data_IF_421003439676
#
_entry.id   IF_421003439676
#
_cell.length_a   1.000
_cell.length_b   1.000
_cell.length_c   1.000
_cell.angle_alpha   90.00
_cell.angle_beta   90.00
_cell.angle_gamma   90.00
#
_symmetry.space_group_name_H-M   'P 1'
#
loop_
_entity.id
_entity.type
_entity.pdbx_description
1 polymer ?
#
# COMPACT_ATOMS: atom_id res chain seq x y z
N UNK A 1 27.18 8.22 -5.98
CA UNK A 1 26.17 8.40 -4.97
C UNK A 1 25.60 10.25 -5.34
N UNK A 2 25.79 11.02 -5.44
CA UNK A 2 25.17 12.38 -5.19
C UNK A 2 24.17 12.17 -6.52
N UNK A 3 24.51 12.07 -7.44
CA UNK A 3 23.38 11.71 -9.27
C UNK A 3 22.72 10.87 -8.54
N UNK A 4 22.69 9.69 -7.94
CA UNK A 4 22.00 8.51 -7.77
C UNK A 4 20.62 8.89 -6.75
N UNK A 5 21.23 10.12 -5.84
CA UNK A 5 20.20 10.22 -4.41
C UNK A 5 19.36 11.45 -4.95
N UNK A 6 20.14 12.45 -6.00
CA UNK A 6 19.24 13.59 -6.81
C UNK A 6 17.75 12.46 -7.57
N UNK A 7 18.58 11.85 -8.00
CA UNK A 7 17.15 11.04 -9.08
C UNK A 7 16.33 10.50 -8.13
N UNK A 8 16.67 9.35 -7.28
CA UNK A 8 15.79 9.19 -5.77
C UNK A 8 14.68 10.23 -5.76
N UNK A 9 15.83 11.58 -5.15
CA UNK A 9 14.33 12.37 -4.70
C UNK A 9 13.43 12.76 -5.35
N UNK A 10 13.91 13.22 -6.63
CA UNK A 10 13.04 13.84 -7.37
C UNK A 10 12.01 12.25 -7.95
N UNK A 11 12.12 11.57 -8.09
CA UNK A 11 11.43 10.52 -8.32
C UNK A 11 10.51 10.01 -7.69
N UNK A 12 10.89 10.10 -5.92
CA UNK A 12 9.77 9.97 -5.42
C UNK A 12 8.88 11.55 -4.98
N UNK A 13 9.58 12.48 -5.07
CA UNK A 13 8.78 13.81 -4.84
C UNK A 13 7.58 13.81 -5.70
N UNK A 14 7.93 13.89 -7.22
CA UNK A 14 6.99 13.20 -8.67
C UNK A 14 5.69 12.12 -8.20
N UNK A 15 6.53 10.62 -7.80
CA UNK A 15 5.31 9.90 -7.21
C UNK A 15 4.66 10.25 -6.38
N UNK A 16 4.69 11.30 -5.50
CA UNK A 16 4.26 11.75 -4.17
C UNK A 16 3.29 12.97 -4.30
N UNK A 17 3.61 13.47 -4.75
CA UNK A 17 3.13 14.81 -5.77
C UNK A 17 1.99 14.49 -6.68
N UNK A 18 1.62 13.28 -7.28
CA UNK A 18 0.81 12.89 -8.18
C UNK A 18 -0.07 11.92 -7.16
N UNK A 19 -0.32 12.08 -6.09
CA UNK A 19 -1.23 11.13 -5.34
C UNK A 19 -2.39 12.21 -5.51
N UNK A 20 -3.30 11.06 -5.58
CA UNK A 20 -4.67 12.03 -5.15
C UNK A 20 -5.34 12.33 -3.74
N UNK A 21 -5.13 13.65 -2.99
CA UNK A 21 -6.06 14.18 -2.10
C UNK A 21 -7.12 13.37 -1.51
N UNK A 22 -8.06 13.69 -2.55
CA UNK A 22 -9.40 13.16 -2.01
C UNK A 22 -9.38 11.74 -1.86
N UNK A 23 -8.66 11.24 -2.72
CA UNK A 23 -8.58 9.41 -2.46
C UNK A 23 -8.00 9.16 -1.05
N UNK A 24 -6.93 10.15 -0.55
CA UNK A 24 -6.10 10.18 0.94
C UNK A 24 -7.19 10.52 2.02
N UNK A 25 -7.72 11.42 1.73
CA UNK A 25 -8.94 11.92 2.60
C UNK A 25 -9.78 10.69 2.84
N UNK A 26 -10.37 9.72 1.64
CA UNK A 26 -11.32 8.46 2.54
C UNK A 26 -10.07 7.47 2.42
N UNK A 27 -9.26 7.60 2.99
CA UNK A 27 -8.15 6.97 3.24
C UNK A 27 -8.49 6.70 4.73
N UNK A 28 -7.84 7.96 4.99
CA UNK A 28 -7.54 8.58 6.29
C UNK A 28 -9.28 8.43 7.07
N UNK A 29 -10.50 8.83 6.98
CA UNK A 29 -11.76 8.20 7.33
C UNK A 29 -12.04 7.18 7.10
N UNK A 30 -11.23 5.76 6.22
CA UNK A 30 -11.53 4.47 6.40
C UNK A 30 -10.94 3.61 7.40
N UNK A 31 -9.14 4.48 8.04
CA UNK A 31 -8.51 4.28 8.79
C UNK A 31 -9.16 4.75 10.69
N UNK A 32 -9.70 6.05 10.31
CA UNK A 32 -10.15 6.36 11.62
C UNK A 32 -11.55 5.68 12.44
N UNK A 33 -12.62 5.22 10.85
CA UNK A 33 -13.74 4.52 11.51
C UNK A 33 -13.23 3.28 12.83
N UNK A 34 -13.82 3.17 13.63
CA UNK A 34 -13.72 2.40 15.35
C UNK A 34 -14.06 0.92 14.38
N UNK A 35 -12.85 0.25 13.96
CA UNK A 35 -13.06 -1.41 13.11
C UNK A 35 -12.10 -2.14 13.66
N UNK A 36 -11.55 -3.42 13.36
CA UNK A 36 -9.89 -3.68 12.97
C UNK A 36 -9.13 -3.40 11.33
N UNK A 37 -8.19 -2.94 11.51
CA UNK A 37 -7.05 -2.85 10.64
C UNK A 37 -6.68 -4.03 10.01
N UNK A 38 -6.70 -4.36 9.09
CA UNK A 38 -5.57 -5.61 8.41
C UNK A 38 -4.61 -5.22 7.97
N UNK A 39 -2.95 -5.15 7.49
CA UNK A 39 -2.72 -4.95 6.60
C UNK A 39 -1.96 -6.03 6.07
N UNK A 40 -1.26 -6.41 4.72
CA UNK A 40 -0.89 -7.06 3.84
C UNK A 40 -0.12 -6.49 2.61
N UNK A 41 1.13 -7.17 2.51
CA UNK A 41 1.89 -7.03 1.28
C UNK A 41 2.74 -8.22 1.18
N UNK A 42 3.82 -8.36 0.15
CA UNK A 42 4.65 -9.11 -0.19
C UNK A 42 6.04 -8.87 -0.37
N UNK A 43 6.92 -9.49 0.40
CA UNK A 43 8.25 -9.05 -0.10
C UNK A 43 9.01 -7.49 0.11
N UNK A 44 9.34 -6.95 -0.30
CA UNK A 44 9.86 -5.27 0.19
C UNK A 44 8.30 -4.82 0.48
N UNK A 45 7.27 -4.65 -0.55
CA UNK A 45 5.74 -4.56 -0.22
C UNK A 45 5.27 -4.43 0.94
N UNK A 46 5.25 -5.65 1.61
CA UNK A 46 5.43 -6.19 2.70
C UNK A 46 6.47 -5.44 3.98
N UNK A 47 7.32 -5.66 3.87
CA UNK A 47 7.71 -5.21 4.90
C UNK A 47 7.64 -3.37 5.34
N UNK A 48 7.42 -2.71 3.96
CA UNK A 48 7.01 -1.48 4.09
C UNK A 48 5.29 -1.60 4.57
N UNK A 49 4.52 -2.58 4.58
CA UNK A 49 3.39 -2.49 5.22
C UNK A 49 3.38 -2.85 6.45
N UNK A 50 4.33 -3.52 6.91
CA UNK A 50 4.48 -4.31 8.00
C UNK A 50 5.15 -2.79 8.78
N UNK A 51 5.96 -1.83 8.42
CA UNK A 51 6.76 -0.42 9.07
C UNK A 51 5.26 -0.16 9.21
N UNK A 52 4.27 0.24 8.30
CA UNK A 52 3.12 0.81 8.12
C UNK A 52 2.02 0.54 9.61
N UNK A 53 1.93 -0.78 9.51
CA UNK A 53 1.22 -1.22 10.46
C UNK A 53 1.84 -0.93 12.17
N UNK A 54 2.84 -1.09 12.40
CA UNK A 54 3.29 -0.21 13.40
C UNK A 54 3.17 0.76 13.68
N UNK A 55 3.30 1.92 12.44
CA UNK A 55 2.92 3.32 12.82
C UNK A 55 1.78 3.33 13.84
N UNK A 56 0.69 2.01 12.94
CA UNK A 56 -0.75 2.44 12.95
C UNK A 56 -1.00 2.19 14.62
N UNK A 57 -0.47 0.86 15.08
CA UNK A 57 -0.74 0.70 16.55
C UNK A 57 0.16 1.48 17.28
N UNK A 58 1.14 2.12 16.97
CA UNK A 58 1.78 3.21 18.05
C UNK A 58 0.88 4.22 17.81
N UNK A 59 -0.41 4.51 16.90
CA UNK A 59 -1.27 5.95 17.03
C UNK A 59 -2.53 5.09 17.55
N UNK A 60 -2.57 3.74 18.25
CA UNK A 60 -3.57 3.47 19.01
C UNK A 60 -5.00 2.97 18.21
N UNK A 61 -4.96 2.31 16.88
CA UNK A 61 -5.61 1.19 16.41
C UNK A 61 -5.01 0.06 16.34
N UNK A 62 -6.20 -0.58 16.22
CA UNK A 62 -6.22 -1.68 16.59
C UNK A 62 -5.88 -2.37 14.76
N UNK A 63 -4.86 -2.93 14.79
CA UNK A 63 -3.78 -3.47 13.42
C UNK A 63 -3.15 -5.01 13.62
N UNK A 64 -3.36 -5.52 12.44
CA UNK A 64 -3.12 -6.70 13.01
C UNK A 64 -2.11 -6.72 10.85
N UNK A 65 -1.57 -7.34 11.22
CA UNK A 65 -0.86 -8.19 9.45
C UNK A 65 -0.99 -9.22 9.40
N UNK A 66 -1.59 -9.51 8.38
CA UNK A 66 -2.43 -10.97 7.37
C UNK A 66 -0.81 -11.96 7.05
N UNK A 67 -1.40 -12.87 7.95
CA UNK A 67 0.10 -13.83 7.51
C UNK A 67 0.66 -14.59 9.20
N UNK A 68 0.75 -13.42 10.27
CA UNK A 68 1.12 -13.64 11.31
C UNK A 68 -0.31 -14.55 11.85
N UNK A 69 0.48 -16.00 12.97
CA UNK A 69 -0.09 -16.67 13.32
C UNK A 69 -1.19 -16.77 14.20
N UNK A 70 -1.01 -15.41 15.09
CA UNK A 70 -2.19 -14.81 15.85
C UNK A 70 -3.18 -13.73 14.90
N UNK A 71 -3.08 -13.82 13.71
CA UNK A 71 -4.27 -12.81 12.82
C UNK A 71 -5.76 -12.76 13.33
N UNK A 72 -6.45 -12.41 13.72
CA UNK A 72 -7.97 -12.81 13.89
C UNK A 72 -8.81 -12.83 12.49
N UNK A 73 -10.03 -13.83 12.81
CA UNK A 73 -10.52 -13.30 11.70
C UNK A 73 -10.66 -11.72 11.08
N UNK A 74 -11.07 -11.82 10.17
CA UNK A 74 -11.93 -10.88 9.16
C UNK A 74 -12.93 -10.71 8.68
N UNK A 75 -13.85 -9.61 9.51
CA UNK A 75 -15.21 -9.52 9.53
C UNK A 75 -15.69 -8.72 8.58
N UNK A 76 -17.08 -8.16 8.15
CA UNK A 76 -17.82 -7.65 7.29
C UNK A 76 -17.42 -5.72 7.61
N UNK A 77 -17.33 -5.91 8.77
CA UNK A 77 -16.94 -4.23 9.36
C UNK A 77 -15.31 -3.64 8.99
N UNK A 78 -14.78 -4.79 9.15
CA UNK A 78 -12.72 -4.66 9.17
C UNK A 78 -12.91 -3.76 7.69
N UNK A 79 -11.43 -3.49 8.15
CA UNK A 79 -10.56 -2.79 6.80
C UNK A 79 -9.35 -3.67 6.35
N UNK A 80 -9.00 -3.39 5.33
CA UNK A 80 -8.17 -4.39 4.63
C UNK A 80 -7.36 -3.55 4.06
N UNK A 81 -5.88 -3.35 3.84
CA UNK A 81 -5.05 -2.56 3.34
C UNK A 81 -4.37 -3.48 2.90
N UNK A 82 -3.73 -3.30 1.72
CA UNK A 82 -3.11 -4.02 0.36
C UNK A 82 -2.28 -3.62 -0.30
N UNK A 83 -0.45 -4.00 0.06
CA UNK A 83 0.20 -3.37 -0.89
C UNK A 83 1.15 -3.93 -1.30
N UNK A 84 0.95 -3.41 -2.76
CA UNK A 84 1.82 -4.29 -4.25
C UNK A 84 1.63 -3.56 -5.28
N UNK A 85 3.05 -3.14 -5.75
CA UNK A 85 3.31 -2.57 -6.78
C UNK A 85 3.14 -2.39 -8.02
N UNK A 86 2.88 -3.95 -7.94
CA UNK A 86 2.51 -3.95 -9.77
C UNK A 86 0.63 -4.60 -9.65
N UNK A 87 0.36 -4.60 -8.51
CA UNK A 87 -1.15 -5.01 -8.55
C UNK A 87 -1.59 -6.58 -8.75
N UNK A 88 -0.35 -6.90 -8.95
CA UNK A 88 -0.59 -8.60 -9.94
C UNK A 88 -0.15 -9.98 -9.11
N UNK A 89 0.54 -9.57 -7.70
CA UNK A 89 0.97 -10.47 -7.01
C UNK A 89 -0.13 -11.48 -6.75
N UNK A 90 -0.32 -12.95 -7.26
CA UNK A 90 -1.01 -13.60 -6.89
C UNK A 90 -2.20 -14.18 -5.41
N UNK A 91 -1.27 -13.80 -4.58
CA UNK A 91 -1.36 -13.94 -2.98
C UNK A 91 -2.04 -12.28 -2.81
N UNK A 92 -2.06 -11.09 -3.08
CA UNK A 92 -3.03 -10.30 -2.60
C UNK A 92 -3.90 -10.03 -3.14
N UNK A 93 -4.34 -10.33 -4.95
CA UNK A 93 -5.09 -10.52 -5.49
C UNK A 93 -6.05 -11.41 -4.68
N UNK A 94 -5.41 -12.79 -4.31
CA UNK A 94 -6.80 -14.24 -3.53
C UNK A 94 -7.18 -13.26 -2.24
N UNK A 95 -6.58 -12.57 -1.15
CA UNK A 95 -6.58 -11.91 -0.52
C UNK A 95 -8.04 -11.00 -0.53
N UNK A 96 -7.64 -9.75 -1.37
CA UNK A 96 -8.67 -9.24 -1.55
C UNK A 96 -10.10 -9.71 -2.28
N UNK A 97 -10.20 -10.31 -2.75
CA UNK A 97 -11.02 -11.28 -3.45
C UNK A 97 -11.87 -12.21 -2.21
N UNK A 98 -10.75 -12.85 -0.93
CA UNK A 98 -11.87 -13.33 0.00
C UNK A 98 -12.10 -12.16 1.09
N UNK A 99 -11.45 -11.06 0.96
CA UNK A 99 -11.88 -10.36 1.88
C UNK A 99 -13.38 -9.14 1.47
N UNK A 100 -13.29 -8.95 -0.01
CA UNK A 100 -14.96 -8.62 -0.69
C UNK A 100 -15.82 -9.66 -0.40
N UNK A 101 -15.76 -10.79 -0.77
CA UNK A 101 -16.84 -11.55 -0.27
C UNK A 101 -16.82 -11.88 1.23
N UNK A 102 -16.00 -11.41 2.13
CA UNK A 102 -16.31 -11.13 3.78
C UNK A 102 -17.30 -9.95 3.21
N UNK A 103 -17.46 -8.78 2.90
CA UNK A 103 -18.10 -7.90 3.02
C UNK A 103 -17.47 -6.50 3.85
N UNK A 104 -15.81 -7.08 3.73
CA UNK A 104 -14.91 -5.80 4.59
C UNK A 104 -14.34 -5.15 3.22
N UNK A 105 -13.88 -3.98 3.91
CA UNK A 105 -13.50 -3.05 2.57
C UNK A 105 -12.08 -3.21 2.67
N UNK A 106 -11.24 -3.21 1.20
CA UNK A 106 -10.42 -3.55 0.60
C UNK A 106 -9.73 -1.95 0.00
N UNK A 107 -8.84 -1.65 0.78
CA UNK A 107 -7.57 -0.35 0.25
C UNK A 107 -6.52 -0.76 -0.96
N UNK A 108 -6.44 -0.38 -1.78
CA UNK A 108 -5.05 -0.53 -2.57
C UNK A 108 -3.80 0.12 -2.62
N UNK A 109 -2.95 -0.07 -1.84
CA UNK A 109 -1.67 1.00 -3.01
C UNK A 109 -0.90 0.34 -3.63
N UNK A 110 -0.88 0.76 -5.28
CA UNK A 110 -0.28 0.45 -6.04
C UNK A 110 0.33 1.41 -7.17
N UNK A 111 1.24 1.34 -7.88
CA UNK A 111 1.45 1.98 -9.70
C UNK A 111 0.35 1.39 -10.19
N UNK A 112 -0.24 0.53 -10.46
CA UNK A 112 -1.13 -0.10 -11.31
C UNK A 112 -2.93 0.29 -11.20
N UNK A 113 -3.02 1.23 -11.25
CA UNK A 113 -4.61 1.40 -10.94
C UNK A 113 -5.71 0.00 -11.36
N UNK A 114 -5.44 -0.18 -12.82
CA UNK A 114 -5.76 -1.19 -13.37
C UNK A 114 -5.69 -2.39 -13.63
N UNK A 115 -5.13 -3.04 -12.32
CA UNK A 115 -4.42 -4.36 -12.27
C UNK A 115 -5.55 -4.99 -11.27
N UNK A 116 -5.48 -6.52 -11.36
CA UNK A 116 -6.10 -7.43 -10.90
C UNK A 116 -6.34 -6.80 -9.47
N UNK A 117 -5.57 -6.12 -8.49
CA UNK A 117 -5.55 -5.90 -6.93
C UNK A 117 -6.51 -4.54 -7.08
N UNK A 118 -6.57 -3.37 -8.20
CA UNK A 118 -7.18 -2.64 -8.10
C UNK A 118 -8.68 -2.83 -8.46
N UNK A 119 -8.99 -3.65 -9.57
CA UNK A 119 -10.17 -3.96 -9.70
C UNK A 119 -10.85 -4.55 -8.57
N UNK A 120 -10.12 -5.37 -7.41
CA UNK A 120 -10.70 -6.29 -6.71
C UNK A 120 -10.59 -5.19 -5.34
N UNK A 121 -10.69 -3.84 -5.39
CA UNK A 121 -9.76 -2.82 -3.92
C UNK A 121 -11.44 -1.88 -4.36
N UNK A 122 -11.65 -1.66 -2.92
CA UNK A 122 -13.37 -0.32 -2.73
C UNK A 122 -12.66 1.08 -3.25
N UNK A 123 -11.08 1.23 -2.45
CA UNK A 123 -10.30 2.79 -2.95
C UNK A 123 -9.05 1.85 -3.01
N UNK A 124 -8.58 2.80 -4.11
CA UNK A 124 -7.12 3.17 -4.94
C UNK A 124 -6.12 4.25 -4.33
N UNK A 125 -5.29 3.97 -3.54
CA UNK A 125 -3.96 4.68 -3.50
C UNK A 125 -2.96 4.60 -4.32
N UNK A 126 -3.44 5.51 -5.54
CA UNK A 126 -1.99 5.46 -6.44
C UNK A 126 -0.91 6.20 -6.47
N UNK A 127 0.69 5.20 -6.16
CA UNK A 127 1.90 6.03 -5.84
C UNK A 127 2.38 5.37 -7.40
N UNK A 128 2.51 6.26 -8.52
CA UNK A 128 3.27 5.98 -9.68
C UNK A 128 4.87 5.98 -9.68
N UNK A 129 5.53 4.84 -10.38
CA UNK A 129 6.33 4.54 -10.45
C UNK A 129 7.42 5.42 -11.98
N UNK A 130 8.10 6.27 -12.05
CA UNK A 130 8.53 6.46 -13.54
C UNK A 130 8.89 4.94 -13.48
N UNK A 131 8.91 4.97 -15.01
CA UNK A 131 9.25 3.87 -16.70
C UNK A 131 10.27 4.48 -17.35
N UNK A 132 11.30 4.59 -16.84
CA UNK A 132 12.46 5.57 -17.53
C UNK A 132 13.86 4.80 -17.82
N UNK A 133 14.85 5.05 -18.63
CA UNK A 133 16.02 4.02 -18.68
C UNK A 133 16.84 4.17 -17.64
N UNK A 134 16.68 5.51 -16.92
CA UNK A 134 17.45 5.77 -15.90
C UNK A 134 17.14 4.70 -14.01
N UNK A 135 15.80 4.78 -14.14
CA UNK A 135 15.25 3.31 -13.44
C UNK A 135 15.67 1.98 -13.60
N UNK A 136 16.18 2.22 -14.37
CA UNK A 136 16.95 0.91 -14.56
C UNK A 136 17.84 0.36 -14.07
N UNK A 137 18.76 1.78 -14.35
CA UNK A 137 20.68 1.90 -14.01
C UNK A 137 20.48 2.35 -12.10
N UNK A 138 19.28 3.08 -11.68
CA UNK A 138 19.76 3.67 -10.08
C UNK A 138 18.29 3.60 -9.22
N UNK A 139 16.99 2.59 -9.55
CA UNK A 139 16.09 2.34 -8.80
C UNK A 139 15.65 1.04 -9.62
N UNK A 140 16.34 0.11 -9.45
CA UNK A 140 15.81 -1.42 -10.12
C UNK A 140 14.32 -1.98 -9.21
N UNK A 141 13.20 -2.39 -10.45
CA UNK A 141 12.47 -3.07 -9.21
C UNK A 141 11.32 -2.20 -8.95
N UNK A 142 10.88 -2.30 -7.88
CA UNK A 142 9.69 -1.75 -7.23
C UNK A 142 10.39 -0.64 -6.32
N UNK A 143 11.54 -0.44 -6.44
CA UNK A 143 12.11 0.79 -5.42
C UNK A 143 11.64 1.67 -5.16
N UNK A 144 11.23 2.52 -5.81
CA UNK A 144 10.96 3.75 -6.22
C UNK A 144 9.45 4.07 -5.53
N UNK A 145 9.04 2.90 -5.82
CA UNK A 145 7.21 2.75 -5.23
C UNK A 145 7.53 2.37 -3.68
N UNK A 146 8.12 1.69 -3.18
CA UNK A 146 8.75 0.89 -1.94
C UNK A 146 9.06 2.17 -0.94
N UNK A 147 9.93 3.14 -1.45
CA UNK A 147 10.40 3.98 -0.88
C UNK A 147 9.67 5.35 -0.77
N UNK A 148 8.66 5.31 -2.01
CA UNK A 148 7.59 6.81 -2.08
C UNK A 148 6.65 5.90 -1.20
N UNK A 149 5.94 4.87 -1.36
CA UNK A 149 5.02 4.39 -0.27
C UNK A 149 5.68 4.34 1.17
N UNK A 150 6.46 4.08 2.15
CA UNK A 150 6.95 4.32 2.84
C UNK A 150 6.97 6.03 3.46
N UNK A 151 6.98 6.55 2.64
CA UNK A 151 7.13 7.74 3.10
C UNK A 151 5.59 8.28 2.81
N UNK A 152 5.27 7.82 2.14
CA UNK A 152 3.77 8.57 2.29
C UNK A 152 2.83 7.99 3.38
N UNK A 153 3.13 6.99 4.20
CA UNK A 153 2.94 6.16 5.66
C UNK A 153 3.17 7.26 6.59
N UNK A 154 4.33 7.88 6.70
CA UNK A 154 4.94 8.70 7.38
C UNK A 154 4.45 10.33 7.17
N UNK A 155 4.01 10.76 6.49
CA UNK A 155 2.84 12.23 6.17
C UNK A 155 1.71 11.90 6.27
#
# INVERSE_FOLDING_TARGET
MKETLNYFLGAIDKALSGVNQASVDLMIDSITAPRKIFIYGVGRSGLIAQAFAVRLVQLGFDVHFVGEMTTPIVDSGDLVIIVSNTGETMSAVQTANIVRRVGAEVISITSHPNSKLGHASNLIIQISSPDDKEKKRNAPLGTIFEDASLLFFDL
#
